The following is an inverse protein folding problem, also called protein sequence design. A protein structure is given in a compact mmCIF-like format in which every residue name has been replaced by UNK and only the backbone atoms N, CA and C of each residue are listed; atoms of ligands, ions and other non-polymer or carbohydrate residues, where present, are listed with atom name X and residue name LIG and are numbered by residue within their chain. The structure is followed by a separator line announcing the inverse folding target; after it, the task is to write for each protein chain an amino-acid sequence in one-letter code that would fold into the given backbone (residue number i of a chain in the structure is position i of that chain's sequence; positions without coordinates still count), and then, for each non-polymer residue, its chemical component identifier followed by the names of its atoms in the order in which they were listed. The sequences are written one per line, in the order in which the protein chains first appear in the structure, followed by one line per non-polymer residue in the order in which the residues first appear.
data_IF_392802153323
#
_entry.id   IF_392802153323
#
_cell.length_a   1.000
_cell.length_b   1.000
_cell.length_c   1.000
_cell.angle_alpha   90.00
_cell.angle_beta   90.00
_cell.angle_gamma   90.00
#
_symmetry.space_group_name_H-M   'P 1'
#
loop_
_entity.id
_entity.type
_entity.pdbx_description
1 polymer ?
#
# COMPACT_ATOMS: atom_id res chain seq x y z
N UNK A 1 12.61 33.07 1.46
CA UNK A 1 11.39 32.40 0.66
C UNK A 1 11.64 30.92 -0.20
N UNK A 2 12.55 30.86 -0.79
CA UNK A 2 13.24 30.26 -1.44
C UNK A 2 13.78 28.80 -0.78
N UNK A 3 14.67 29.22 0.37
CA UNK A 3 14.88 27.67 0.90
C UNK A 3 13.40 27.69 1.85
N UNK A 4 12.81 27.63 2.28
CA UNK A 4 11.13 27.26 2.74
C UNK A 4 10.92 26.34 1.52
N UNK A 5 10.95 26.65 0.11
CA UNK A 5 10.43 26.13 -0.99
C UNK A 5 11.39 24.93 -1.04
N UNK A 6 12.54 25.12 -1.08
CA UNK A 6 13.51 23.46 -1.02
C UNK A 6 13.59 22.82 0.00
N UNK A 7 13.22 23.32 1.04
CA UNK A 7 13.24 22.48 2.31
C UNK A 7 11.80 21.93 1.85
N UNK A 8 10.05 22.05 1.35
CA UNK A 8 9.13 21.68 1.15
C UNK A 8 9.43 20.57 0.36
N UNK A 9 10.22 20.42 -0.75
CA UNK A 9 10.11 19.97 -2.03
C UNK A 9 11.02 18.90 -1.70
N UNK A 10 12.18 19.07 -1.04
CA UNK A 10 13.15 17.99 -0.36
C UNK A 10 11.99 17.03 0.88
N UNK A 11 11.60 16.97 1.30
CA UNK A 11 10.77 16.53 2.31
C UNK A 11 9.58 16.21 2.02
N UNK A 12 8.28 17.07 0.90
CA UNK A 12 7.20 16.67 0.12
C UNK A 12 7.30 15.79 -0.73
N UNK A 13 8.49 15.36 -1.22
CA UNK A 13 8.46 14.84 -2.63
C UNK A 13 8.67 13.31 -2.09
N UNK A 14 9.67 13.12 -0.96
CA UNK A 14 9.64 11.52 -0.24
C UNK A 14 8.43 11.23 0.53
N UNK A 15 7.68 12.37 0.96
CA UNK A 15 6.79 12.21 1.76
C UNK A 15 5.43 11.64 0.73
N UNK A 16 4.84 12.14 -0.01
CA UNK A 16 3.92 11.86 -1.22
C UNK A 16 4.41 10.33 -1.26
N UNK A 17 5.60 10.32 -2.22
CA UNK A 17 6.03 8.91 -2.38
C UNK A 17 5.79 7.89 -1.16
N UNK A 18 6.28 7.80 -0.38
CA UNK A 18 5.62 7.14 1.01
C UNK A 18 4.12 6.78 1.26
N UNK A 19 3.84 7.91 0.97
CA UNK A 19 2.26 7.78 1.05
C UNK A 19 1.41 7.10 0.28
N UNK A 20 1.95 7.27 -1.12
CA UNK A 20 1.62 6.11 -2.46
C UNK A 20 1.80 5.15 -1.93
N UNK A 21 3.16 4.65 -1.68
CA UNK A 21 3.78 3.24 -1.03
C UNK A 21 2.96 2.62 -0.34
N UNK A 22 2.36 3.16 0.94
CA UNK A 22 2.10 2.39 1.71
C UNK A 22 0.48 2.21 1.45
N UNK A 23 -0.35 3.29 0.86
CA UNK A 23 -1.28 2.94 0.54
C UNK A 23 -2.00 1.60 -0.71
N UNK A 24 -0.90 1.84 -1.70
CA UNK A 24 -0.57 0.62 -2.55
C UNK A 24 -0.49 -0.72 -1.92
N UNK A 25 0.58 -0.95 -0.69
CA UNK A 25 0.80 -2.25 0.01
C UNK A 25 -0.55 -2.14 0.48
N UNK A 26 -1.18 -1.53 1.19
CA UNK A 26 -2.27 -2.06 1.87
C UNK A 26 -3.68 -2.86 0.78
N UNK A 27 -3.53 -1.69 0.14
CA UNK A 27 -4.27 -2.63 -1.63
C UNK A 27 -3.97 -4.19 -1.84
N UNK A 28 -2.68 -4.22 -1.57
CA UNK A 28 -2.12 -5.65 -1.63
C UNK A 28 -2.32 -6.79 -0.64
N UNK A 29 -2.01 -6.34 0.18
CA UNK A 29 -2.46 -7.29 1.55
C UNK A 29 -3.41 -7.73 2.02
N UNK A 30 -4.63 -6.67 1.69
CA UNK A 30 -5.87 -6.89 1.31
C UNK A 30 -6.32 -7.93 0.01
N UNK A 31 -5.58 -7.82 -1.13
CA UNK A 31 -6.17 -9.06 -1.68
C UNK A 31 -5.77 -10.37 -1.74
N UNK A 32 -4.36 -10.48 -0.73
CA UNK A 32 -3.61 -11.22 -0.47
C UNK A 32 -4.66 -12.31 0.42
N UNK A 33 -4.85 -11.58 1.45
CA UNK A 33 -5.63 -12.61 2.82
C UNK A 33 -6.98 -12.75 1.74
N UNK A 34 -7.83 -12.13 0.84
CA UNK A 34 -8.83 -12.50 0.13
C UNK A 34 -8.51 -13.49 -0.68
N UNK A 35 -7.08 -13.82 -0.98
CA UNK A 35 -6.97 -15.00 -1.93
C UNK A 35 -6.66 -16.19 -1.20
N UNK A 36 -6.31 -16.17 0.23
CA UNK A 36 -6.45 -16.61 1.09
C UNK A 36 -7.38 -17.70 1.65
N UNK A 37 -7.84 -16.44 1.72
CA UNK A 37 -9.62 -17.18 1.88
C UNK A 37 -10.40 -17.99 0.85
N UNK A 38 -10.29 -17.26 -0.32
CA UNK A 38 -10.38 -18.42 -1.57
C UNK A 38 -10.61 -19.56 -1.56
N UNK A 39 -8.70 -19.83 -1.31
CA UNK A 39 -8.24 -20.82 -1.39
C UNK A 39 -8.58 -21.87 -0.70
N UNK A 40 -8.87 -21.57 1.18
CA UNK A 40 -9.64 -22.12 2.42
C UNK A 40 -10.90 -22.63 2.16
N UNK A 41 -11.83 -21.80 1.30
CA UNK A 41 -13.02 -22.03 0.91
C UNK A 41 -13.30 -22.71 -0.23
N UNK A 42 -11.93 -23.48 -1.12
CA UNK A 42 -12.08 -24.18 -2.39
C UNK A 42 -11.60 -25.31 -1.78
N UNK A 43 -10.62 -25.19 -0.57
CA UNK A 43 -10.34 -26.90 -0.16
C UNK A 43 -11.77 -27.39 0.44
N UNK A 44 -12.63 -26.92 1.29
CA UNK A 44 -13.43 -26.87 2.27
C UNK A 44 -14.67 -27.59 1.39
N UNK A 45 -14.91 -27.32 0.15
CA UNK A 45 -15.65 -27.35 -0.85
C UNK A 45 -15.44 -28.92 -1.58
N UNK A 46 -14.11 -28.89 -1.30
CA UNK A 46 -13.42 -30.42 -2.57
C UNK A 46 -13.68 -31.01 -1.05
N UNK A 47 -13.57 -31.50 -0.19
CA UNK A 47 -14.13 -32.62 0.94
C UNK A 47 -15.34 -33.06 1.21
#
# INVERSE_FOLDING_TARGET
MEVLIDACANIGFPMVIAIYLLTRIEGKMENLTISINKLSGALEKSL
#
